data_IF_443416356460
#
_entry.id   IF_443416356460
#
_cell.length_a   1.000
_cell.length_b   1.000
_cell.length_c   1.000
_cell.angle_alpha   90.00
_cell.angle_beta   90.00
_cell.angle_gamma   90.00
#
_symmetry.space_group_name_H-M   'P 1'
#
loop_
_entity.id
_entity.type
_entity.pdbx_description
1 polymer ?
#
# COMPACT_ATOMS: atom_id res chain seq x y z
N UNK A 1 1.28 31.29 34.92
CA UNK A 1 1.47 29.82 35.47
C UNK A 1 0.28 29.25 35.51
N UNK A 2 0.82 27.51 35.07
CA UNK A 2 -0.78 26.80 34.64
C UNK A 2 -1.68 26.62 36.09
N UNK A 3 -2.79 26.77 36.31
CA UNK A 3 -3.46 26.22 37.12
C UNK A 3 -2.85 24.71 38.17
N UNK A 4 -3.61 24.02 38.72
CA UNK A 4 -3.32 22.66 39.57
C UNK A 4 -4.53 22.68 38.78
N UNK A 5 -5.51 22.62 38.47
CA UNK A 5 -6.72 22.23 37.78
C UNK A 5 -6.51 21.45 36.54
N UNK A 6 -5.41 22.80 36.05
CA UNK A 6 -5.05 22.50 34.17
C UNK A 6 -4.13 21.50 34.37
N UNK A 7 -2.85 21.53 34.92
CA UNK A 7 -1.82 20.40 35.09
C UNK A 7 -2.15 18.80 35.45
N UNK A 8 -3.42 18.63 36.16
CA UNK A 8 -4.04 17.35 36.86
C UNK A 8 -4.95 17.12 35.32
N UNK A 9 -5.63 18.11 34.72
CA UNK A 9 -6.01 17.57 33.65
C UNK A 9 -4.77 16.97 32.51
N UNK A 10 -3.94 18.08 32.25
CA UNK A 10 -2.76 17.47 31.62
C UNK A 10 -1.71 16.05 31.52
N UNK A 11 -1.66 15.96 33.00
CA UNK A 11 -1.35 14.15 33.37
C UNK A 11 -2.24 13.60 33.11
N UNK A 12 -3.82 13.67 33.13
CA UNK A 12 -4.48 12.96 33.01
C UNK A 12 -4.56 12.34 31.55
N UNK A 13 -4.63 13.46 30.44
CA UNK A 13 -4.29 13.14 29.13
C UNK A 13 -2.82 12.74 28.92
N UNK A 14 -1.78 13.26 29.00
CA UNK A 14 -0.66 12.56 29.22
C UNK A 14 -0.30 10.94 29.75
N UNK A 15 -1.05 10.69 30.78
CA UNK A 15 -1.48 9.58 31.29
C UNK A 15 -2.21 8.46 30.14
N UNK A 16 -3.41 8.87 29.68
CA UNK A 16 -3.98 8.35 28.76
C UNK A 16 -3.36 7.78 27.43
N UNK A 17 -2.77 9.03 26.55
CA UNK A 17 -1.50 8.97 25.36
C UNK A 17 -0.85 7.97 25.66
N UNK A 18 -0.39 8.00 26.80
CA UNK A 18 0.76 7.02 27.31
C UNK A 18 -0.09 5.44 27.28
N UNK A 19 -1.01 5.06 27.90
CA UNK A 19 -1.97 3.74 28.15
C UNK A 19 -2.20 3.54 26.85
N UNK A 20 -2.57 4.11 25.84
CA UNK A 20 -2.98 4.10 24.74
C UNK A 20 -1.86 3.66 23.46
N UNK A 21 -0.95 4.54 23.49
CA UNK A 21 0.59 4.15 22.67
C UNK A 21 0.59 2.49 23.35
N UNK A 22 0.90 2.53 24.64
CA UNK A 22 0.99 1.29 24.90
C UNK A 22 0.31 0.56 24.91
N UNK A 23 -1.18 0.07 24.53
CA UNK A 23 -2.31 -0.44 23.70
C UNK A 23 -1.56 -0.68 22.06
N UNK A 24 -1.49 0.09 21.43
CA UNK A 24 -1.18 0.04 20.25
C UNK A 24 0.20 -0.85 20.30
N UNK A 25 1.09 -0.77 20.82
CA UNK A 25 2.55 -0.91 20.57
C UNK A 25 2.04 -2.82 20.87
N UNK A 26 1.07 -2.76 22.08
CA UNK A 26 1.14 -4.44 22.22
C UNK A 26 0.16 -5.52 21.03
N UNK A 27 -0.44 -4.58 20.12
CA UNK A 27 -1.24 -5.12 19.21
C UNK A 27 -0.78 -4.50 17.67
N UNK A 28 0.64 -4.55 17.74
CA UNK A 28 1.28 -4.27 16.59
C UNK A 28 1.26 -5.33 15.50
N UNK A 29 1.64 -6.27 16.29
CA UNK A 29 1.45 -7.93 14.96
C UNK A 29 0.18 -8.30 14.21
N UNK A 30 -0.85 -7.39 14.72
CA UNK A 30 -1.88 -7.29 13.76
C UNK A 30 -1.84 -5.96 12.85
N UNK A 31 -1.60 -4.85 12.97
CA UNK A 31 -1.27 -4.13 11.73
C UNK A 31 -0.41 -3.76 11.36
N UNK A 32 0.94 -4.27 11.71
CA UNK A 32 1.86 -4.62 10.87
C UNK A 32 1.97 -4.80 10.07
N UNK A 33 1.38 -6.06 9.33
CA UNK A 33 1.50 -6.72 8.34
C UNK A 33 0.31 -5.51 7.02
N UNK A 34 -0.53 -5.03 7.73
CA UNK A 34 -1.19 -3.61 6.53
C UNK A 34 -0.14 -2.66 6.73
N UNK A 35 0.47 -2.08 7.71
CA UNK A 35 1.07 -1.11 7.78
C UNK A 35 2.18 -0.38 7.00
N UNK A 36 3.04 -2.04 6.55
CA UNK A 36 4.39 -2.35 6.40
C UNK A 36 4.84 -1.40 5.60
N UNK A 37 3.80 -1.98 4.36
CA UNK A 37 4.08 -0.95 2.59
C UNK A 37 3.68 0.26 2.50
N UNK A 38 2.84 0.83 3.54
CA UNK A 38 3.34 2.33 3.55
C UNK A 38 3.96 2.95 4.55
N UNK A 39 4.52 2.78 5.56
CA UNK A 39 5.42 2.47 6.12
C UNK A 39 7.24 2.92 5.41
N UNK A 40 7.20 1.71 4.59
CA UNK A 40 8.56 1.75 4.09
C UNK A 40 8.42 3.03 2.87
N UNK A 41 7.47 3.01 2.62
CA UNK A 41 7.60 4.14 1.26
C UNK A 41 7.22 5.82 1.99
N UNK A 42 6.89 5.55 3.08
CA UNK A 42 6.92 6.87 3.46
C UNK A 42 8.40 7.29 4.41
N UNK A 43 9.11 6.16 5.06
CA UNK A 43 10.69 5.56 5.31
C UNK A 43 11.14 6.58 4.01
N UNK A 44 11.27 5.91 2.84
CA UNK A 44 11.93 6.43 1.92
C UNK A 44 11.69 7.31 1.30
N UNK A 45 10.69 8.17 1.61
CA UNK A 45 10.72 9.67 1.14
C UNK A 45 11.35 10.23 2.19
N UNK A 46 11.15 10.00 3.23
CA UNK A 46 11.76 10.33 4.14
C UNK A 46 13.68 10.47 4.33
N UNK A 47 13.88 9.55 3.84
CA UNK A 47 15.10 8.99 4.12
C UNK A 47 15.86 9.31 2.49
N UNK A 48 14.91 9.84 1.78
CA UNK A 48 16.02 9.82 0.12
C UNK A 48 16.55 11.69 0.19
N UNK A 49 17.49 11.28 0.33
CA UNK A 49 18.61 12.48 -0.47
C UNK A 49 18.00 13.40 -1.34
N UNK A 50 17.66 14.45 -0.79
CA UNK A 50 16.89 15.45 -1.49
C UNK A 50 17.32 15.51 -2.77
N UNK A 51 17.08 16.41 -3.61
CA UNK A 51 17.93 16.93 -5.00
C UNK A 51 18.93 17.94 -4.81
N UNK A 52 19.25 18.39 -3.50
CA UNK A 52 20.41 19.46 -3.06
C UNK A 52 21.58 18.25 -2.52
N UNK A 53 21.52 17.35 -2.26
CA UNK A 53 22.26 16.27 -2.57
C UNK A 53 22.95 15.35 -3.84
N UNK A 54 22.14 15.74 -4.82
CA UNK A 54 22.91 15.81 -6.26
C UNK A 54 24.11 16.76 -6.46
N UNK A 55 24.79 16.35 -7.53
CA UNK A 55 25.99 17.17 -8.05
C UNK A 55 25.06 18.23 -8.45
N UNK A 56 25.14 19.55 -8.98
CA UNK A 56 24.87 20.89 -9.82
C UNK A 56 24.48 20.70 -11.23
N UNK A 57 25.50 19.58 -11.73
CA UNK A 57 25.14 19.38 -12.57
C UNK A 57 23.70 18.39 -13.25
N UNK A 58 23.51 17.58 -12.00
CA UNK A 58 22.19 16.72 -12.38
C UNK A 58 20.95 17.41 -11.76
N UNK A 59 20.84 18.81 -10.81
CA UNK A 59 19.80 19.35 -9.67
C UNK A 59 18.47 19.44 -10.97
N UNK A 60 17.52 18.95 -11.09
CA UNK A 60 16.39 19.28 -11.89
C UNK A 60 16.30 20.22 -11.94
N UNK A 61 15.95 21.20 -12.78
CA UNK A 61 15.51 22.82 -13.29
C UNK A 61 13.70 22.97 -12.16
N UNK A 62 13.68 22.07 -11.81
CA UNK A 62 12.16 22.13 -11.26
C UNK A 62 11.49 22.09 -9.64
N UNK A 63 12.33 23.42 -9.71
CA UNK A 63 11.83 24.24 -8.13
C UNK A 63 10.56 24.88 -8.69
N UNK A 64 9.84 24.20 -9.14
CA UNK A 64 8.22 24.72 -9.39
C UNK A 64 7.13 23.46 -9.13
N UNK A 65 6.22 23.91 -7.80
CA UNK A 65 5.31 22.98 -7.45
C UNK A 65 4.49 22.25 -8.17
N UNK A 66 4.46 21.22 -9.06
CA UNK A 66 3.39 20.67 -9.59
C UNK A 66 3.08 19.40 -8.42
N UNK A 67 1.85 19.10 -7.50
CA UNK A 67 1.36 18.31 -7.01
C UNK A 67 1.67 17.19 -7.98
N UNK A 68 2.67 16.06 -7.59
CA UNK A 68 2.72 14.98 -8.58
C UNK A 68 1.47 14.26 -8.09
N UNK A 69 0.56 14.55 -8.75
CA UNK A 69 -0.74 13.66 -9.04
C UNK A 69 -0.37 12.19 -9.24
N UNK A 70 -1.03 11.80 -7.45
CA UNK A 70 -0.73 10.25 -7.35
C UNK A 70 -1.67 9.54 -8.58
N UNK A 71 -1.12 9.27 -9.37
CA UNK A 71 -1.32 8.09 -10.51
C UNK A 71 -0.85 7.11 -9.98
N UNK A 72 -0.84 6.37 -9.05
CA UNK A 72 -0.77 5.06 -8.98
C UNK A 72 -1.73 4.11 -10.02
N UNK A 73 -1.01 4.18 -11.89
CA UNK A 73 -1.69 3.13 -11.90
C UNK A 73 -1.51 1.99 -11.56
N UNK A 74 -2.82 1.74 -10.40
CA UNK A 74 -3.07 0.67 -10.06
C UNK A 74 -2.91 -0.60 -11.02
N UNK A 75 -1.80 -1.73 -11.15
CA UNK A 75 -2.37 -2.57 -11.42
C UNK A 75 -3.41 -3.40 -11.93
N UNK A 76 -3.97 -3.26 -13.18
CA UNK A 76 -4.98 -4.06 -13.32
C UNK A 76 -4.78 -5.25 -13.23
N UNK A 77 -5.38 -5.66 -12.15
CA UNK A 77 -5.38 -7.11 -11.58
C UNK A 77 -5.85 -7.79 -13.13
N UNK A 78 -5.04 -8.98 -13.67
CA UNK A 78 -5.65 -9.32 -14.94
C UNK A 78 -6.93 -9.97 -14.37
N UNK A 79 -8.31 -9.28 -14.67
CA UNK A 79 -9.56 -10.52 -14.94
C UNK A 79 -9.03 -11.70 -15.35
N UNK A 80 -9.56 -12.81 -14.22
CA UNK A 80 -9.38 -14.34 -15.02
C UNK A 80 -10.55 -14.86 -15.59
N UNK A 81 -9.85 -15.08 -17.23
CA UNK A 81 -10.64 -15.65 -18.02
C UNK A 81 -10.85 -17.21 -18.29
N UNK A 82 -11.62 -17.57 -18.72
CA UNK A 82 -12.15 -19.08 -18.90
C UNK A 82 -11.98 -19.14 -20.42
N UNK A 83 -10.78 -20.20 -20.85
CA UNK A 83 -10.24 -20.18 -22.52
C UNK A 83 -11.12 -22.07 -22.39
N UNK A 84 -12.20 -22.33 -23.55
CA UNK A 84 -12.63 -23.44 -23.90
C UNK A 84 -11.48 -23.71 -25.06
N UNK A 85 -10.90 -24.99 -25.00
CA UNK A 85 -10.37 -25.76 -26.26
C UNK A 85 -10.71 -27.23 -25.86
N UNK A 86 -11.09 -27.62 -27.31
CA UNK A 86 -11.37 -29.20 -27.59
C UNK A 86 -12.30 -30.15 -26.23
N UNK A 87 -13.34 -28.77 -25.80
CA UNK A 87 -14.33 -29.63 -24.68
C UNK A 87 -13.27 -29.06 -23.10
N UNK A 88 -11.54 -28.85 -22.98
CA UNK A 88 -11.30 -28.36 -22.11
C UNK A 88 -11.46 -27.31 -21.65
N UNK A 89 -11.86 -26.81 -20.33
CA UNK A 89 -11.96 -25.55 -19.84
C UNK A 89 -10.74 -25.32 -19.01
N UNK A 90 -9.86 -24.33 -19.09
CA UNK A 90 -8.89 -23.64 -18.42
C UNK A 90 -9.02 -22.26 -17.87
N UNK A 91 -9.15 -21.81 -17.03
CA UNK A 91 -9.08 -20.66 -16.23
C UNK A 91 -7.23 -20.18 -16.28
N UNK A 92 -7.44 -19.06 -16.32
CA UNK A 92 -6.20 -18.37 -16.53
C UNK A 92 -6.35 -16.78 -16.24
N UNK A 93 -5.17 -15.98 -16.21
CA UNK A 93 -4.94 -14.88 -16.07
C UNK A 93 -4.41 -14.44 -17.12
N UNK A 94 -3.52 -15.28 -18.08
CA UNK A 94 -2.80 -14.85 -19.02
C UNK A 94 -3.82 -14.67 -20.24
N UNK A 95 -3.41 -14.82 -21.89
CA UNK A 95 -4.34 -14.60 -22.95
C UNK A 95 -4.43 -15.78 -23.41
N UNK A 96 -5.73 -15.85 -23.61
CA UNK A 96 -6.23 -17.56 -24.52
C UNK A 96 -5.21 -18.01 -25.29
N UNK A 97 -5.21 -19.68 -25.62
CA UNK A 97 -3.89 -19.90 -27.06
C UNK A 97 -4.81 -19.29 -27.79
N UNK A 98 -4.40 -19.57 -29.02
CA UNK A 98 -4.90 -19.36 -30.22
C UNK A 98 -5.69 -20.60 -30.74
N UNK A 99 -7.23 -20.71 -31.31
CA UNK A 99 -8.01 -21.47 -31.38
C UNK A 99 -9.09 -21.73 -30.34
N UNK A 100 -8.60 -21.47 -29.19
CA UNK A 100 -9.80 -20.91 -27.99
C UNK A 100 -10.73 -20.12 -28.04
N UNK A 101 -11.96 -20.96 -27.37
CA UNK A 101 -12.94 -19.46 -26.87
C UNK A 101 -12.67 -18.80 -25.69
N UNK A 102 -12.73 -17.75 -26.29
CA UNK A 102 -12.68 -16.75 -24.26
C UNK A 102 -14.16 -16.66 -23.96
N UNK A 103 -14.12 -16.93 -22.76
CA UNK A 103 -15.58 -16.53 -22.22
C UNK A 103 -15.83 -16.23 -20.87
N UNK A 104 -16.26 -14.68 -20.30
CA UNK A 104 -16.00 -14.07 -19.51
C UNK A 104 -16.30 -15.19 -18.15
N UNK A 105 -15.71 -14.96 -17.07
CA UNK A 105 -15.78 -15.29 -15.79
C UNK A 105 -16.98 -15.01 -14.98
N UNK A 106 -17.83 -15.48 -14.90
CA UNK A 106 -19.38 -15.02 -14.01
C UNK A 106 -18.91 -15.64 -12.72
N UNK A 107 -19.13 -14.89 -11.59
CA UNK A 107 -18.85 -14.82 -9.87
C UNK A 107 -17.64 -14.32 -9.24
N UNK A 108 -17.63 -14.66 -8.17
CA UNK A 108 -16.15 -13.94 -7.41
C UNK A 108 -15.66 -15.39 -7.19
N UNK A 109 -14.52 -15.25 -8.49
CA UNK A 109 -13.24 -16.40 -7.85
C UNK A 109 -12.64 -16.03 -6.94
N UNK A 110 -11.69 -17.08 -6.41
CA UNK A 110 -10.45 -16.77 -5.85
C UNK A 110 -9.36 -17.21 -6.31
N UNK A 111 -8.41 -16.46 -6.88
CA UNK A 111 -7.07 -17.10 -7.10
C UNK A 111 -6.34 -17.63 -6.02
N UNK A 112 -6.18 -18.86 -6.15
CA UNK A 112 -4.83 -19.36 -4.79
C UNK A 112 -3.20 -19.67 -5.52
N UNK A 113 -2.81 -19.25 -4.64
CA UNK A 113 -0.81 -19.11 -5.11
C UNK A 113 -0.91 -20.71 -5.38
N UNK A 114 0.06 -20.41 -6.18
CA UNK A 114 0.69 -22.12 -6.75
C UNK A 114 1.61 -22.88 -5.51
N UNK A 115 1.25 -23.62 -5.41
CA UNK A 115 2.09 -24.64 -4.57
C UNK A 115 3.38 -24.89 -4.84
N UNK A 116 4.14 -24.15 -3.92
CA UNK A 116 5.84 -24.65 -4.38
C UNK A 116 6.04 -26.40 -4.21
#
# INVERSE_FOLDING_TARGET
MRSTRERALWSLLAALLLAATAAAWWTSDQWLPQAGPWTEQAWKKITRPGPESLPPDKRPAAAQARPAQAGASQPVAPQPRKCVLDGRTTYTDQPCPQGSQELPVDGALTSLPPAR
#
